data_IF_040849899475
#
_entry.id   IF_040849899475
#
_cell.length_a   1.000
_cell.length_b   1.000
_cell.length_c   1.000
_cell.angle_alpha   90.00
_cell.angle_beta   90.00
_cell.angle_gamma   90.00
#
_symmetry.space_group_name_H-M   'P 1'
#
loop_
_entity.id
_entity.type
_entity.pdbx_description
1 polymer ?
#
# COMPACT_ATOMS: atom_id res chain seq x y z
N UNK A 1 19.46 -6.31 -7.35
CA UNK A 1 17.88 -6.66 -7.49
C UNK A 1 16.99 -6.01 -7.34
N UNK A 2 16.50 -5.08 -6.81
CA UNK A 2 15.08 -4.42 -6.61
C UNK A 2 15.24 -3.31 -7.39
N UNK A 3 16.00 -2.88 -8.13
CA UNK A 3 15.98 -2.36 -9.58
C UNK A 3 14.66 -1.76 -10.64
N UNK A 4 14.37 -3.28 -10.73
CA UNK A 4 13.82 -4.01 -11.94
C UNK A 4 11.80 -3.37 -11.43
N UNK A 5 11.78 -2.79 -10.41
CA UNK A 5 10.62 -2.62 -9.85
C UNK A 5 10.55 -1.10 -9.17
N UNK A 6 11.87 -0.54 -9.74
CA UNK A 6 11.35 0.72 -9.30
C UNK A 6 11.90 1.96 -10.52
N UNK A 7 11.55 0.77 -11.64
CA UNK A 7 11.84 1.17 -13.31
C UNK A 7 10.90 2.19 -13.61
N UNK A 8 9.48 2.21 -12.77
CA UNK A 8 8.45 3.06 -13.61
C UNK A 8 8.14 3.89 -11.87
N UNK A 9 8.77 4.55 -12.71
CA UNK A 9 9.13 6.09 -11.60
C UNK A 9 7.98 6.88 -12.29
N UNK A 10 6.39 6.89 -11.02
CA UNK A 10 5.46 7.48 -11.15
C UNK A 10 5.64 8.67 -12.42
N UNK A 11 5.27 9.12 -13.44
CA UNK A 11 5.50 9.65 -14.42
C UNK A 11 4.67 11.27 -13.90
N UNK A 12 5.52 12.34 -14.04
CA UNK A 12 5.02 13.38 -13.08
C UNK A 12 4.42 14.28 -14.42
N UNK A 13 2.88 14.14 -14.07
CA UNK A 13 2.14 15.54 -14.19
C UNK A 13 2.90 16.39 -15.60
N UNK A 14 2.82 16.65 -16.49
CA UNK A 14 3.05 17.31 -17.82
C UNK A 14 2.04 18.55 -18.11
N UNK A 15 1.24 17.67 -18.01
CA UNK A 15 -0.42 18.84 -18.74
C UNK A 15 -1.31 19.19 -16.91
N UNK A 16 -1.99 19.96 -17.15
CA UNK A 16 -2.76 20.76 -15.97
C UNK A 16 -4.12 19.29 -16.27
N UNK A 17 -4.51 18.32 -15.23
CA UNK A 17 -5.97 17.89 -14.91
C UNK A 17 -7.18 18.44 -15.11
N UNK A 18 -7.05 19.91 -15.12
CA UNK A 18 -8.38 21.01 -15.10
C UNK A 18 -8.80 20.97 -16.41
N UNK A 19 -7.44 21.79 -17.16
CA UNK A 19 -7.69 22.57 -18.48
C UNK A 19 -6.63 22.12 -19.45
N UNK A 20 -5.67 21.11 -19.26
CA UNK A 20 -5.01 20.59 -20.46
C UNK A 20 -3.51 21.30 -20.57
N UNK A 21 -3.34 22.36 -20.14
CA UNK A 21 -2.33 23.41 -20.50
C UNK A 21 -1.24 22.32 -20.06
N UNK A 22 -0.30 22.84 -20.49
CA UNK A 22 1.65 22.55 -19.89
C UNK A 22 1.61 23.10 -18.65
N UNK A 23 1.82 22.53 -17.53
CA UNK A 23 2.46 22.69 -16.21
C UNK A 23 3.58 23.43 -16.45
N UNK A 24 3.96 24.50 -15.61
CA UNK A 24 5.19 24.88 -15.49
C UNK A 24 5.66 24.63 -14.15
N UNK A 25 7.36 25.42 -13.79
CA UNK A 25 7.56 25.73 -12.45
C UNK A 25 7.23 26.39 -11.75
N UNK A 26 6.24 26.42 -10.48
CA UNK A 26 5.73 27.36 -9.31
C UNK A 26 6.50 26.98 -8.10
N UNK A 27 6.95 28.70 -7.93
CA UNK A 27 7.30 28.62 -6.12
C UNK A 27 6.10 28.89 -5.49
N UNK A 28 5.63 28.17 -4.42
CA UNK A 28 4.46 28.27 -3.42
C UNK A 28 5.23 29.53 -2.31
N UNK A 29 4.03 29.44 -1.32
CA UNK A 29 3.96 30.36 -0.15
C UNK A 29 5.14 29.95 0.83
N UNK A 30 5.52 28.89 0.52
CA UNK A 30 6.28 28.01 1.40
C UNK A 30 7.75 27.51 1.14
N UNK A 31 7.86 28.51 -0.31
CA UNK A 31 9.49 28.48 -1.21
C UNK A 31 9.54 27.19 -1.40
N UNK A 32 8.67 26.48 -1.93
CA UNK A 32 8.83 24.90 -2.28
C UNK A 32 8.42 25.13 -3.75
N UNK A 33 9.30 24.61 -4.41
CA UNK A 33 9.04 24.33 -6.42
C UNK A 33 8.34 22.95 -6.63
N UNK A 34 7.12 23.67 -7.07
CA UNK A 34 5.68 22.61 -7.34
C UNK A 34 5.63 22.89 -8.67
N UNK A 35 4.42 21.81 -9.52
CA UNK A 35 4.26 22.09 -10.92
C UNK A 35 2.81 22.66 -10.58
N UNK A 36 2.93 24.07 -11.64
CA UNK A 36 1.42 25.06 -11.07
C UNK A 36 1.17 25.07 -12.40
N UNK A 37 -0.18 25.08 -13.09
CA UNK A 37 -0.97 25.86 -14.29
C UNK A 37 -0.95 27.06 -14.66
N UNK A 38 -0.31 27.87 -14.96
CA UNK A 38 -0.19 29.40 -15.70
C UNK A 38 -1.54 29.62 -16.22
N UNK A 39 -2.43 28.95 -16.80
CA UNK A 39 -4.02 29.14 -17.25
C UNK A 39 -4.90 29.10 -16.35
N UNK A 40 -5.27 28.15 -15.45
CA UNK A 40 -5.70 27.95 -14.07
C UNK A 40 -5.58 27.81 -12.67
N UNK A 41 -4.55 28.49 -12.48
CA UNK A 41 -3.94 28.34 -11.30
C UNK A 41 -3.85 27.58 -10.22
N UNK A 42 -4.32 25.66 -11.29
CA UNK A 42 -3.95 24.72 -10.49
C UNK A 42 -2.33 24.21 -10.30
N UNK A 43 -2.59 23.94 -8.75
CA UNK A 43 -1.12 23.49 -7.98
C UNK A 43 -1.26 22.52 -7.91
N UNK A 44 0.10 21.34 -8.59
CA UNK A 44 0.17 19.88 -8.22
C UNK A 44 1.06 19.37 -6.88
N UNK A 45 0.72 19.42 -6.21
CA UNK A 45 1.39 18.92 -4.52
C UNK A 45 2.38 17.78 -4.49
N UNK A 46 1.79 16.92 -5.39
CA UNK A 46 2.61 15.80 -5.35
C UNK A 46 2.44 14.98 -3.97
N UNK A 47 1.47 15.05 -3.48
CA UNK A 47 1.30 14.37 -2.19
C UNK A 47 1.74 12.72 -2.40
N UNK A 48 1.82 12.29 -1.10
CA UNK A 48 1.84 10.68 -1.04
C UNK A 48 1.16 9.90 -1.41
N UNK A 49 0.31 9.11 -2.04
CA UNK A 49 -0.76 8.30 -2.08
C UNK A 49 -1.11 7.47 -1.05
N UNK A 50 -2.24 7.68 -0.19
CA UNK A 50 -2.84 6.88 0.62
C UNK A 50 -3.03 5.31 0.18
N UNK A 51 -2.58 4.67 1.00
CA UNK A 51 -2.17 3.04 1.10
C UNK A 51 -3.00 2.10 2.01
N UNK A 52 -3.49 1.20 1.83
CA UNK A 52 -3.76 0.67 2.99
C UNK A 52 -3.32 -1.02 2.74
N UNK A 53 -2.85 -1.36 4.51
CA UNK A 53 -2.43 -3.19 4.02
C UNK A 53 -2.80 -3.23 5.22
N UNK A 54 -2.69 -5.13 4.59
CA UNK A 54 -3.28 -5.98 5.79
C UNK A 54 -2.18 -7.11 6.58
N UNK A 55 -1.70 -6.83 7.38
CA UNK A 55 -1.50 -8.21 8.16
C UNK A 55 -2.65 -9.57 8.47
N UNK A 56 -2.23 -10.51 7.35
CA UNK A 56 -3.54 -10.98 7.58
C UNK A 56 -3.52 -12.09 8.47
N UNK A 57 -4.26 -12.28 9.51
CA UNK A 57 -3.65 -13.58 10.20
C UNK A 57 -5.17 -14.34 10.19
N UNK A 58 -4.60 -15.85 9.77
CA UNK A 58 -5.55 -16.52 8.97
C UNK A 58 -5.30 -18.01 9.35
N UNK A 59 -5.94 -18.93 10.11
CA UNK A 59 -5.85 -20.53 10.33
C UNK A 59 -4.13 -20.35 11.21
N UNK A 60 -3.68 -19.61 11.91
CA UNK A 60 -2.60 -19.46 12.86
C UNK A 60 -1.33 -19.10 11.83
N UNK A 61 -1.30 -18.69 10.71
CA UNK A 61 -0.61 -18.27 9.71
C UNK A 61 -0.95 -16.76 9.46
N UNK A 62 0.48 -16.05 9.10
CA UNK A 62 0.26 -14.90 8.17
C UNK A 62 0.04 -15.15 6.45
N UNK A 63 -0.93 -14.47 5.88
CA UNK A 63 -1.12 -14.49 4.49
C UNK A 63 -0.42 -13.59 3.64
N UNK A 64 0.42 -14.41 2.88
CA UNK A 64 1.25 -13.29 2.08
C UNK A 64 0.91 -13.38 0.29
N UNK A 65 0.64 -12.38 -0.20
CA UNK A 65 -0.09 -12.70 -1.83
C UNK A 65 1.29 -12.02 -2.74
N UNK A 66 1.07 -12.31 -4.10
CA UNK A 66 2.09 -12.30 -4.71
C UNK A 66 1.16 -11.77 -6.19
N UNK A 67 1.08 -10.60 -6.31
CA UNK A 67 0.23 -9.65 -7.69
C UNK A 67 1.20 -10.31 -8.95
N UNK A 68 -0.19 -10.07 -9.69
CA UNK A 68 0.41 -10.51 -11.19
C UNK A 68 1.54 -9.67 -11.92
N UNK A 69 2.08 -10.10 -12.17
CA UNK A 69 3.49 -8.96 -13.03
C UNK A 69 4.64 -9.43 -11.97
N UNK A 70 4.82 -9.74 -10.65
CA UNK A 70 5.48 -9.53 -9.74
C UNK A 70 6.52 -11.35 -10.01
N UNK A 71 7.76 -11.19 -9.43
CA UNK A 71 8.73 -11.88 -9.47
C UNK A 71 8.33 -13.04 -9.02
N UNK A 72 8.44 -14.31 -9.10
CA UNK A 72 7.86 -15.47 -8.45
C UNK A 72 8.42 -15.53 -6.79
N UNK A 73 9.39 -15.70 -6.29
CA UNK A 73 9.49 -15.13 -5.36
C UNK A 73 9.59 -13.68 -4.24
N UNK A 74 8.79 -13.19 -5.21
CA UNK A 74 8.32 -11.98 -4.36
C UNK A 74 6.35 -12.48 -3.77
N UNK A 75 7.01 -11.88 -2.48
CA UNK A 75 5.24 -12.08 -1.67
C UNK A 75 5.10 -10.77 -0.97
N UNK A 76 4.45 -10.03 -0.82
CA UNK A 76 3.79 -8.90 0.13
C UNK A 76 2.98 -9.31 1.44
N UNK A 77 2.05 -7.98 1.52
CA UNK A 77 0.90 -7.98 2.48
C UNK A 77 0.02 -7.48 1.31
N UNK A 78 -1.40 -8.19 1.29
CA UNK A 78 -2.28 -7.44 0.82
C UNK A 78 -2.50 -6.13 1.08
N UNK A 79 -2.48 -5.11 -0.08
CA UNK A 79 -2.97 -4.09 -0.14
C UNK A 79 -3.31 -3.31 -1.20
N UNK A 80 -4.50 -2.43 -0.83
CA UNK A 80 -5.15 -1.65 -1.93
C UNK A 80 -5.23 0.43 -1.95
N UNK A 81 -5.28 0.79 -2.62
CA UNK A 81 -5.26 2.33 -2.64
C UNK A 81 -7.02 2.70 -2.06
N UNK A 82 -6.63 3.31 -0.97
CA UNK A 82 -7.67 4.16 -0.27
C UNK A 82 -8.80 4.67 -1.32
N UNK A 83 -9.92 4.38 -1.25
CA UNK A 83 -10.73 4.83 -2.50
C UNK A 83 -11.34 6.06 -1.55
N UNK A 84 -11.75 7.26 -2.95
CA UNK A 84 -12.59 8.65 -2.34
C UNK A 84 -13.79 8.18 -1.54
N UNK A 85 -14.27 8.49 -0.35
CA UNK A 85 -15.44 8.89 0.49
C UNK A 85 -15.07 7.64 1.14
N UNK A 86 -14.29 6.61 1.70
CA UNK A 86 -13.97 5.27 2.14
C UNK A 86 -13.13 5.90 3.61
N UNK A 87 -13.74 5.08 4.37
CA UNK A 87 -13.29 5.39 5.84
C UNK A 87 -11.98 3.90 5.55
N UNK A 88 -10.64 4.40 5.97
CA UNK A 88 -9.47 3.63 6.09
C UNK A 88 -9.28 2.66 6.35
N UNK A 89 -10.15 1.59 7.47
CA UNK A 89 -10.58 0.55 8.69
C UNK A 89 -11.40 -0.13 7.51
N UNK A 90 -12.13 0.43 6.57
CA UNK A 90 -13.40 -0.06 5.77
C UNK A 90 -12.58 -0.36 4.58
N UNK A 91 -11.63 0.59 4.31
CA UNK A 91 -10.80 -0.44 2.92
C UNK A 91 -9.81 -0.93 3.29
N UNK A 92 -9.62 -1.14 4.14
CA UNK A 92 -8.76 -2.91 4.45
C UNK A 92 -9.20 -3.82 4.68
N UNK A 93 -10.38 -3.72 5.21
CA UNK A 93 -11.53 -4.90 5.23
C UNK A 93 -11.51 -5.34 3.71
N UNK A 94 -11.99 -4.18 2.83
CA UNK A 94 -12.73 -4.16 1.01
C UNK A 94 -11.41 -5.32 0.61
N UNK A 95 -10.02 -5.07 0.82
CA UNK A 95 -8.96 -5.28 -0.03
C UNK A 95 -8.75 -6.92 0.18
N UNK A 96 -8.97 -7.15 1.40
CA UNK A 96 -8.61 -8.50 2.05
C UNK A 96 -9.93 -9.16 1.39
N UNK A 97 -11.16 -9.07 1.28
CA UNK A 97 -12.31 -9.39 0.68
C UNK A 97 -11.98 -9.78 -0.31
N UNK A 98 -11.44 -8.80 -1.54
CA UNK A 98 -11.35 -8.27 -3.11
C UNK A 98 -10.07 -9.65 -3.31
N UNK A 99 -9.25 -9.64 -2.67
CA UNK A 99 -7.63 -10.08 -3.00
C UNK A 99 -8.11 -11.44 -2.35
N UNK A 100 -8.42 -11.99 -1.30
CA UNK A 100 -8.42 -13.31 -0.78
C UNK A 100 -10.02 -13.81 -0.32
N UNK A 101 -11.27 -13.23 -0.80
CA UNK A 101 -12.29 -13.68 -0.94
C UNK A 101 -12.82 -13.64 0.63
N UNK A 102 -11.84 -13.56 1.92
CA UNK A 102 -12.01 -14.23 3.20
C UNK A 102 -12.77 -12.66 3.87
N UNK A 103 -13.55 -13.24 4.76
CA UNK A 103 -14.27 -12.37 5.64
C UNK A 103 -13.06 -11.50 7.02
N UNK A 104 -12.82 -11.09 7.40
CA UNK A 104 -11.56 -10.54 7.96
C UNK A 104 -12.46 -8.96 9.38
N UNK A 105 -12.10 -9.23 10.36
CA UNK A 105 -12.27 -8.30 11.07
C UNK A 105 -10.61 -7.36 11.52
N UNK A 106 -10.77 -6.46 12.03
CA UNK A 106 -9.71 -5.44 12.64
C UNK A 106 -9.07 -5.93 14.08
N UNK A 107 -8.25 -6.68 14.12
CA UNK A 107 -8.24 -6.95 15.51
C UNK A 107 -6.78 -5.98 16.14
N UNK A 108 -6.16 -4.79 15.30
CA UNK A 108 -5.28 -3.97 15.53
C UNK A 108 -5.16 -2.70 14.68
N UNK A 109 -4.48 -1.55 15.02
CA UNK A 109 -4.05 -1.03 14.45
C UNK A 109 -2.72 -0.51 14.46
N UNK A 110 -1.72 -1.04 13.27
CA UNK A 110 -0.15 -1.11 13.49
C UNK A 110 0.42 -0.10 13.18
N UNK A 111 0.42 0.19 12.50
CA UNK A 111 1.23 2.01 12.58
C UNK A 111 0.90 2.87 10.90
N UNK A 112 1.35 3.74 10.80
CA UNK A 112 1.67 4.97 9.53
C UNK A 112 3.08 4.65 9.49
N UNK A 113 3.34 4.31 8.06
CA UNK A 113 4.62 4.10 7.69
C UNK A 113 4.57 4.74 6.06
N UNK A 114 5.88 5.50 5.83
CA UNK A 114 6.65 6.36 4.51
C UNK A 114 6.88 5.42 3.70
N UNK A 115 6.72 4.99 2.36
CA UNK A 115 7.12 4.80 1.48
C UNK A 115 7.68 5.34 0.45
N UNK A 116 8.88 6.15 0.41
CA UNK A 116 9.31 7.07 -0.28
C UNK A 116 9.53 6.92 -1.99
N UNK A 117 10.11 5.72 -2.25
CA UNK A 117 10.35 5.02 -3.32
C UNK A 117 9.14 4.93 -3.82
N UNK A 118 7.97 4.49 -3.54
CA UNK A 118 6.78 4.54 -4.45
C UNK A 118 5.78 6.14 -4.14
N UNK A 119 6.47 6.85 -3.65
CA UNK A 119 5.37 8.43 -3.12
C UNK A 119 4.53 7.80 -2.33
N UNK A 120 4.05 6.93 -1.16
CA UNK A 120 3.22 6.03 -0.88
C UNK A 120 3.29 6.67 0.66
N UNK A 121 1.94 6.72 1.39
CA UNK A 121 1.99 6.76 2.99
C UNK A 121 0.86 5.55 3.30
N UNK A 122 1.66 4.72 3.60
CA UNK A 122 0.52 3.04 4.12
C UNK A 122 0.32 2.89 5.20
N UNK A 123 -1.13 2.87 5.53
CA UNK A 123 -1.77 2.51 7.26
C UNK A 123 -2.01 1.34 6.60
N UNK A 124 -1.53 0.95 7.87
CA UNK A 124 -1.57 -0.59 8.09
C UNK A 124 -2.03 -1.53 9.49
N UNK A 125 -2.99 -2.40 9.13
CA UNK A 125 -3.89 -2.87 10.56
C UNK A 125 -3.48 -4.37 10.69
N UNK A 126 -3.10 -5.03 11.69
CA UNK A 126 -3.38 -6.59 11.71
C UNK A 126 -5.16 -7.22 11.60
N UNK A 127 -5.48 -8.00 11.00
CA UNK A 127 -6.40 -8.46 10.96
C UNK A 127 -6.59 -9.87 10.86
N UNK A 128 -8.26 -10.55 11.41
CA UNK A 128 -8.24 -11.75 11.60
C UNK A 128 -9.05 -12.34 10.71
N UNK A 129 -8.86 -13.41 10.08
CA UNK A 129 -9.72 -13.20 8.46
C UNK A 129 -10.28 -15.13 8.82
N UNK A 130 -11.09 -15.07 8.19
CA UNK A 130 -12.20 -16.18 8.51
C UNK A 130 -12.80 -16.89 7.28
N UNK A 131 -12.53 -18.04 6.62
CA UNK A 131 -13.60 -18.47 5.23
C UNK A 131 -12.13 -18.95 4.25
N UNK A 132 -12.49 -20.16 3.41
CA UNK A 132 -11.86 -20.53 2.18
C UNK A 132 -11.10 -19.01 1.46
N UNK A 133 -9.75 -19.24 1.44
CA UNK A 133 -8.96 -18.30 0.43
C UNK A 133 -9.14 -18.43 -1.26
N UNK A 134 -10.15 -17.64 -1.77
CA UNK A 134 -9.96 -17.59 -3.47
C UNK A 134 -9.24 -16.50 -3.91
N UNK A 135 -8.55 -16.73 -4.71
CA UNK A 135 -7.52 -15.48 -5.23
C UNK A 135 -8.24 -14.43 -6.16
N UNK A 136 -8.55 -13.46 -6.08
CA UNK A 136 -8.67 -11.93 -6.49
C UNK A 136 -8.03 -12.28 -8.17
N UNK A 137 -8.68 -11.06 -8.69
CA UNK A 137 -8.26 -10.96 -10.49
C UNK A 137 -7.04 -10.61 -10.21
N UNK A 138 -6.25 -9.56 -9.55
CA UNK A 138 -4.75 -8.86 -9.18
C UNK A 138 -3.99 -9.83 -8.50
N UNK A 139 -4.55 -11.12 -8.12
CA UNK A 139 -3.41 -12.06 -7.43
C UNK A 139 -2.78 -13.15 -8.46
N UNK A 140 -1.54 -13.52 -8.23
CA UNK A 140 -0.92 -14.75 -9.00
C UNK A 140 -0.86 -16.14 -8.08
N UNK A 141 -0.81 -15.80 -6.26
CA UNK A 141 -0.40 -16.94 -5.78
C UNK A 141 -0.92 -15.88 -4.28
N UNK A 142 -0.58 -17.19 -3.28
CA UNK A 142 -0.26 -16.93 -1.69
C UNK A 142 0.57 -17.85 -1.38
N UNK A 143 0.29 -17.23 -0.22
CA UNK A 143 1.41 -18.21 0.70
C UNK A 143 0.77 -18.22 2.30
N UNK A 144 0.76 -19.07 2.96
CA UNK A 144 0.12 -19.11 4.57
C UNK A 144 1.81 -19.45 4.99
N UNK A 145 2.19 -18.31 5.71
CA UNK A 145 3.39 -18.42 6.40
C UNK A 145 3.07 -18.33 7.92
N UNK A 146 3.12 -19.38 9.08
CA UNK A 146 3.84 -19.69 10.04
C UNK A 146 3.96 -18.65 10.96
N UNK A 147 2.98 -17.61 12.12
CA UNK A 147 3.66 -16.40 12.61
C UNK A 147 5.24 -16.61 12.67
N UNK A 148 5.75 -17.63 13.36
CA UNK A 148 6.92 -17.67 13.83
C UNK A 148 7.97 -18.12 13.04
N UNK A 149 7.54 -18.28 11.42
CA UNK A 149 8.57 -18.41 10.35
C UNK A 149 8.16 -17.40 9.86
N UNK A 150 7.53 -16.19 9.27
CA UNK A 150 7.00 -15.26 8.83
C UNK A 150 8.37 -14.13 8.95
N UNK A 151 9.20 -13.67 8.35
CA UNK A 151 10.41 -12.50 8.17
C UNK A 151 9.75 -11.35 7.76
N UNK A 152 10.11 -10.36 7.86
CA UNK A 152 9.95 -8.69 7.89
C UNK A 152 10.89 -8.97 6.48
N UNK A 153 10.56 -7.98 4.79
CA UNK A 153 11.72 -7.32 4.72
C UNK A 153 12.12 -5.60 4.47
N UNK A 154 12.80 -5.15 3.93
CA UNK A 154 13.54 -3.79 5.10
C UNK A 154 12.72 -2.59 4.10
N UNK A 155 11.92 -2.66 3.72
CA UNK A 155 10.54 -1.39 3.31
C UNK A 155 9.34 -2.02 2.17
N UNK A 156 9.17 -0.74 2.37
CA UNK A 156 7.22 -0.53 2.52
C UNK A 156 6.46 -1.30 3.10
N UNK A 157 5.30 -2.35 3.29
CA UNK A 157 5.17 -3.04 4.01
C UNK A 157 5.71 -4.06 5.03
N UNK A 158 6.70 -3.74 4.80
CA UNK A 158 7.84 -5.09 5.61
C UNK A 158 8.17 -4.24 7.05
N UNK A 159 8.02 -2.42 7.17
CA UNK A 159 7.91 -2.03 8.33
C UNK A 159 6.86 -2.32 9.59
N UNK A 160 6.09 -2.74 8.35
CA UNK A 160 4.69 -2.58 9.09
C UNK A 160 4.58 -4.44 10.13
N UNK A 161 4.90 -5.28 8.98
CA UNK A 161 5.34 -6.91 9.24
C UNK A 161 6.24 -6.72 10.86
N UNK A 162 7.68 -6.17 10.81
CA UNK A 162 8.25 -6.41 11.87
C UNK A 162 8.21 -5.58 12.96
N UNK A 163 6.77 -4.63 13.47
CA UNK A 163 6.40 -3.92 14.44
C UNK A 163 5.51 -4.37 14.92
N UNK A 164 4.43 -5.24 14.01
CA UNK A 164 3.78 -6.02 14.30
C UNK A 164 4.15 -7.55 15.24
N UNK A 165 5.31 -7.76 14.34
CA UNK A 165 5.97 -9.09 15.10
C UNK A 165 6.76 -8.45 16.50
N UNK A 166 7.27 -7.83 16.62
CA UNK A 166 7.74 -7.34 17.61
C UNK A 166 6.83 -7.14 18.72
N UNK A 167 5.64 -6.31 18.69
CA UNK A 167 4.63 -6.49 19.87
C UNK A 167 4.18 -7.73 20.05
N UNK A 168 3.99 -8.73 19.03
CA UNK A 168 3.75 -9.80 20.29
C UNK A 168 4.97 -11.08 20.76
N UNK A 169 5.81 -10.27 20.45
CA UNK A 169 7.04 -10.90 21.56
C UNK A 169 7.08 -9.86 22.95
N UNK A 170 6.45 -8.89 22.75
CA UNK A 170 6.52 -8.34 24.48
C UNK A 170 5.35 -7.47 24.73
N UNK A 171 3.95 -8.21 25.11
CA UNK A 171 3.15 -8.08 25.19
C UNK A 171 2.45 -6.55 25.83
#
# INVERSE_FOLDING_TARGET
MWDVFLGETVKPFVHCPQCATALTEHIDVEQRTRKGCPSCGFVHYDNPTPVVAAIVEHEGCVVLVRSKGWPSNWLGLVTGFLERGEEAADGVLREVHEELGLQARIASFVGVYSFFEMNQVILAWHVVATGEITLGDELAAYRCIPIERVRPWPMGTGKALRDWLARRQNP
#
